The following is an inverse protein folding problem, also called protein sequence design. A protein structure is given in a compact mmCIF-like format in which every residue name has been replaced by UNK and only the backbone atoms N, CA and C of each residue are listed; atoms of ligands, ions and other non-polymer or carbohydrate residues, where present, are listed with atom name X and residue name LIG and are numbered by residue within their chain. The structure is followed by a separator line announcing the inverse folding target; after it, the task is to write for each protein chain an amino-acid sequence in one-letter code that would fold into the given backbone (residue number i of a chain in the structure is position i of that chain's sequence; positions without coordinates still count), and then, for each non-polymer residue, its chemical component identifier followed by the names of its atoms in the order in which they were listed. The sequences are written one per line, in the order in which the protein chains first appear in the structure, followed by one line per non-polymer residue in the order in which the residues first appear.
data_IF_798200097019
#
_entry.id   IF_798200097019
#
_cell.length_a   1.000
_cell.length_b   1.000
_cell.length_c   1.000
_cell.angle_alpha   90.00
_cell.angle_beta   90.00
_cell.angle_gamma   90.00
#
_symmetry.space_group_name_H-M   'P 1'
#
loop_
_entity.id
_entity.type
_entity.pdbx_description
1 polymer ?
#
# COMPACT_ATOMS: atom_id res chain seq x y z
N UNK A 1 9.73 -9.55 10.69
CA UNK A 1 9.01 -10.03 9.46
C UNK A 1 9.59 -9.64 8.11
N UNK A 2 9.15 -9.39 6.87
CA UNK A 2 10.32 -9.65 5.64
C UNK A 2 9.48 -9.36 4.85
N UNK A 3 9.44 -8.55 3.86
CA UNK A 3 8.60 -8.29 2.62
C UNK A 3 9.22 -8.26 1.40
N UNK A 4 8.75 -8.57 0.15
CA UNK A 4 9.60 -7.99 -0.70
C UNK A 4 8.49 -6.95 -1.59
N UNK A 5 9.28 -5.70 -1.76
CA UNK A 5 8.98 -4.26 -2.46
C UNK A 5 9.56 -4.55 -3.56
N UNK A 6 8.93 -4.62 -4.69
CA UNK A 6 9.61 -4.22 -6.14
C UNK A 6 10.88 -4.91 -6.38
N UNK A 7 10.99 -6.24 -5.89
CA UNK A 7 12.74 -6.55 -6.29
C UNK A 7 13.20 -6.51 -4.72
N UNK A 8 13.45 -5.48 -3.65
CA UNK A 8 14.05 -5.16 -2.62
C UNK A 8 13.20 -5.38 -1.29
N UNK A 9 13.97 -6.08 -0.85
CA UNK A 9 13.73 -7.00 0.75
C UNK A 9 14.04 -5.92 1.68
N UNK A 10 12.37 -5.65 2.32
CA UNK A 10 12.11 -5.05 3.98
C UNK A 10 12.42 -6.06 5.00
N UNK A 11 12.77 -5.71 6.14
CA UNK A 11 12.67 -6.08 7.12
C UNK A 11 11.62 -5.15 8.16
N UNK A 12 10.90 -5.45 8.52
CA UNK A 12 9.39 -4.61 9.29
C UNK A 12 9.52 -5.40 11.08
N UNK A 13 9.71 -4.63 11.75
CA UNK A 13 9.51 -4.55 13.46
C UNK A 13 9.18 -3.78 14.20
N UNK A 14 8.45 -4.13 15.41
CA UNK A 14 8.14 -3.76 15.48
C UNK A 14 8.71 -3.29 17.03
N UNK A 15 8.73 -1.73 17.76
CA UNK A 15 9.45 -1.10 18.48
C UNK A 15 8.78 -0.70 19.55
N UNK A 16 8.76 -0.45 20.59
CA UNK A 16 8.50 0.55 21.77
C UNK A 16 7.66 1.56 21.64
N UNK A 17 8.44 2.60 21.02
CA UNK A 17 8.48 3.74 20.65
C UNK A 17 8.81 4.34 19.12
N UNK A 18 8.16 5.59 18.64
CA UNK A 18 9.06 6.19 17.64
C UNK A 18 8.99 7.74 17.82
N UNK A 19 8.62 8.19 19.08
CA UNK A 19 8.84 9.16 19.62
C UNK A 19 7.13 10.42 18.78
N UNK A 20 6.44 9.50 19.22
CA UNK A 20 4.46 9.77 19.08
C UNK A 20 4.25 9.28 17.46
N UNK A 21 5.42 9.43 16.61
CA UNK A 21 4.75 8.21 15.06
C UNK A 21 4.09 6.94 15.29
N UNK A 22 3.25 6.69 14.60
CA UNK A 22 2.94 5.53 14.36
C UNK A 22 3.60 4.31 13.63
N UNK A 23 4.58 5.28 12.96
CA UNK A 23 5.49 3.86 11.73
C UNK A 23 6.23 4.75 11.42
N UNK A 24 7.16 4.30 10.38
CA UNK A 24 8.54 4.77 10.06
C UNK A 24 9.00 3.82 9.02
N UNK A 25 9.36 4.71 7.73
CA UNK A 25 10.37 3.98 6.67
C UNK A 25 11.56 4.42 6.67
N UNK A 26 13.00 3.34 6.31
CA UNK A 26 13.93 4.03 6.07
C UNK A 26 14.65 3.23 5.07
N UNK A 27 14.16 3.95 3.92
CA UNK A 27 14.42 3.22 2.35
C UNK A 27 15.85 3.45 2.54
N UNK A 28 16.89 3.28 3.51
CA UNK A 28 18.10 2.79 2.57
C UNK A 28 18.47 1.74 3.58
N UNK A 29 18.12 1.79 5.30
CA UNK A 29 18.47 0.83 6.25
C UNK A 29 17.53 -0.73 5.28
N UNK A 30 16.60 -0.38 4.72
CA UNK A 30 15.39 -1.01 3.97
C UNK A 30 14.44 -2.05 5.41
N UNK A 31 14.45 -0.81 6.76
CA UNK A 31 13.80 -1.09 7.77
C UNK A 31 12.48 -0.68 7.91
N UNK A 32 11.42 -1.20 8.11
CA UNK A 32 9.94 -0.94 8.50
C UNK A 32 9.68 -1.14 9.82
N UNK A 33 9.77 0.33 10.69
CA UNK A 33 9.26 0.30 12.00
C UNK A 33 8.10 0.58 12.08
N UNK A 34 6.91 -0.41 13.32
CA UNK A 34 5.67 0.20 13.92
C UNK A 34 6.03 0.25 15.61
N UNK A 35 5.66 1.54 16.10
CA UNK A 35 5.48 1.91 17.03
C UNK A 35 4.35 0.76 18.28
N UNK A 36 4.90 0.25 19.11
CA UNK A 36 4.05 -0.11 19.94
C UNK A 36 3.12 0.43 20.82
N UNK A 37 3.81 1.73 20.80
CA UNK A 37 3.39 3.20 21.61
C UNK A 37 3.15 3.32 22.74
N UNK A 38 4.40 2.36 23.64
CA UNK A 38 4.92 2.71 24.78
C UNK A 38 4.99 3.91 25.20
N UNK A 39 5.43 5.16 24.31
CA UNK A 39 5.53 6.30 24.59
C UNK A 39 4.22 7.04 24.63
N UNK A 40 3.09 6.32 24.30
CA UNK A 40 1.83 7.38 24.50
C UNK A 40 1.05 7.42 25.77
N UNK A 41 -0.04 8.44 25.64
CA UNK A 41 -0.13 8.06 26.97
C UNK A 41 -1.47 7.37 26.90
N UNK A 42 -2.33 6.99 27.38
CA UNK A 42 -3.20 5.60 27.22
C UNK A 42 -4.70 6.46 27.22
N UNK A 43 -5.22 7.93 27.06
CA UNK A 43 -6.17 8.93 26.90
C UNK A 43 -6.11 8.54 25.23
N UNK A 44 -4.97 8.58 24.67
CA UNK A 44 -5.01 8.83 23.23
C UNK A 44 -4.75 7.01 22.81
N UNK A 45 -4.68 6.44 23.29
CA UNK A 45 -4.34 4.81 22.83
C UNK A 45 -6.09 4.51 22.24
N UNK A 46 -6.32 4.22 20.90
CA UNK A 46 -7.63 3.36 20.58
C UNK A 46 -6.94 1.96 21.63
N UNK A 47 -8.42 1.15 21.59
CA UNK A 47 -8.35 0.00 22.38
C UNK A 47 -8.30 -1.19 21.18
N UNK A 48 -8.20 -0.86 20.03
CA UNK A 48 -8.04 -1.41 19.18
C UNK A 48 -6.23 -1.62 18.43
N UNK A 49 -5.74 -1.48 19.37
CA UNK A 49 -4.37 -1.11 18.56
C UNK A 49 -3.82 -1.95 17.27
N UNK A 50 -4.16 -3.45 17.51
CA UNK A 50 -3.63 -4.35 16.28
C UNK A 50 -4.41 -3.73 14.72
N UNK A 51 -5.44 -3.29 14.77
CA UNK A 51 -5.82 -2.82 13.47
C UNK A 51 -5.21 -1.38 13.29
N UNK A 52 -5.03 -0.57 14.51
CA UNK A 52 -4.26 0.34 14.06
C UNK A 52 -3.01 0.11 13.13
N UNK A 53 -2.24 -0.76 14.05
CA UNK A 53 -0.69 -0.76 13.56
C UNK A 53 -1.06 -2.04 11.91
N UNK A 54 -1.98 -2.33 12.16
CA UNK A 54 -1.72 -2.22 10.56
C UNK A 54 -2.63 -1.69 9.62
N UNK A 55 -3.12 -0.58 9.62
CA UNK A 55 -3.33 0.27 8.95
C UNK A 55 -1.87 1.12 8.44
N UNK A 56 -1.23 1.30 10.12
CA UNK A 56 0.23 2.00 9.76
C UNK A 56 1.03 0.99 9.33
N UNK A 57 1.07 -0.30 9.12
CA UNK A 57 1.68 -1.37 8.00
C UNK A 57 1.42 -1.41 6.83
N UNK A 58 0.13 -0.94 6.49
CA UNK A 58 0.04 -0.53 4.85
C UNK A 58 0.30 0.82 4.48
N UNK A 59 0.44 1.58 5.13
CA UNK A 59 0.66 3.03 4.89
C UNK A 59 2.54 2.99 4.82
N UNK A 60 3.12 2.57 5.92
CA UNK A 60 4.52 2.41 5.47
C UNK A 60 5.12 1.55 4.21
N UNK A 61 4.42 0.66 3.59
CA UNK A 61 4.37 -0.34 2.83
C UNK A 61 4.34 0.82 1.32
N UNK A 62 2.94 1.43 1.43
CA UNK A 62 2.53 2.37 0.59
C UNK A 62 3.98 3.03 0.06
N UNK A 63 4.77 3.30 1.62
CA UNK A 63 6.14 4.73 1.17
C UNK A 63 6.92 3.68 0.73
N UNK A 64 7.04 2.43 0.90
CA UNK A 64 8.15 1.54 0.45
C UNK A 64 8.44 1.44 -1.29
N UNK A 65 6.37 1.15 -1.38
CA UNK A 65 6.02 0.76 -2.67
C UNK A 65 6.63 2.28 -4.02
N UNK A 66 6.28 3.44 -3.61
CA UNK A 66 6.64 4.27 -4.39
C UNK A 66 8.14 5.09 -4.56
N UNK A 67 8.95 4.64 -3.00
CA UNK A 67 10.01 4.99 -3.43
C UNK A 67 10.76 3.85 -4.50
N UNK A 68 10.88 2.53 -3.96
CA UNK A 68 11.29 1.82 -4.78
C UNK A 68 10.92 1.94 -6.31
N UNK A 69 9.74 2.14 -6.83
CA UNK A 69 9.50 2.44 -8.26
C UNK A 69 9.47 3.76 -8.86
N UNK A 70 10.12 4.57 -7.93
CA UNK A 70 11.00 6.33 -8.17
C UNK A 70 9.79 7.07 -8.21
N UNK A 71 8.72 6.83 -7.83
CA UNK A 71 7.77 7.91 -8.05
C UNK A 71 7.95 8.88 -7.06
N UNK A 72 8.71 8.24 -5.38
CA UNK A 72 8.58 9.04 -4.71
C UNK A 72 9.71 10.66 -5.17
N UNK A 73 10.56 10.41 -6.12
CA UNK A 73 11.18 11.37 -6.96
C UNK A 73 10.62 12.25 -8.30
N UNK A 74 10.15 11.07 -8.94
CA UNK A 74 9.89 11.60 -10.29
C UNK A 74 8.06 12.21 -9.99
N UNK A 75 7.55 12.17 -9.01
CA UNK A 75 6.44 13.12 -8.62
C UNK A 75 6.58 14.47 -8.65
N UNK A 76 7.60 15.04 -7.98
CA UNK A 76 8.01 16.26 -7.33
C UNK A 76 7.99 17.33 -8.26
N UNK A 77 8.02 17.08 -9.67
CA UNK A 77 7.53 17.73 -10.99
C UNK A 77 5.84 18.01 -11.29
N UNK A 78 5.72 17.18 -10.13
CA UNK A 78 3.88 17.36 -10.47
C UNK A 78 3.48 17.33 -9.04
N UNK A 79 3.84 18.69 -7.78
CA UNK A 79 3.70 18.61 -7.01
C UNK A 79 3.48 17.40 -5.95
N UNK A 80 4.51 16.64 -6.26
CA UNK A 80 4.98 15.52 -4.84
C UNK A 80 3.93 14.74 -4.41
N UNK A 81 2.62 14.68 -4.94
CA UNK A 81 1.69 13.70 -4.82
C UNK A 81 2.01 12.44 -5.01
N UNK A 82 3.00 11.89 -5.00
CA UNK A 82 3.37 10.58 -4.86
C UNK A 82 3.93 10.54 -2.96
N UNK A 83 4.74 11.30 -2.46
CA UNK A 83 4.56 11.64 -1.41
C UNK A 83 3.93 12.34 -0.36
N UNK A 84 2.65 12.31 -0.68
CA UNK A 84 1.61 13.01 -0.19
C UNK A 84 0.81 12.35 0.68
N UNK A 85 0.82 12.73 2.09
CA UNK A 85 0.49 11.67 3.62
C UNK A 85 -0.77 11.49 3.79
N UNK A 86 -1.88 12.31 2.85
CA UNK A 86 -2.87 11.95 2.59
C UNK A 86 -3.21 10.99 1.54
N UNK A 87 -2.75 11.18 0.32
CA UNK A 87 -3.20 9.98 -0.40
C UNK A 87 -2.44 8.53 0.06
N UNK A 88 -1.71 8.54 0.65
CA UNK A 88 -1.39 7.39 1.14
C UNK A 88 -1.52 6.65 2.55
N UNK A 89 -2.57 7.75 3.21
CA UNK A 89 -3.46 7.24 4.24
C UNK A 89 -5.13 6.43 3.24
N UNK A 90 -4.94 7.25 2.27
CA UNK A 90 -6.25 6.90 1.36
C UNK A 90 -6.00 5.31 0.79
N UNK A 91 -4.93 5.59 0.15
CA UNK A 91 -4.73 3.92 -0.41
C UNK A 91 -4.04 3.09 0.88
N UNK A 92 -3.80 3.28 1.81
CA UNK A 92 -3.52 2.05 2.98
C UNK A 92 -4.86 1.67 3.62
N UNK A 93 -5.64 2.76 3.67
CA UNK A 93 -7.34 2.35 4.29
C UNK A 93 -8.17 1.78 3.68
N UNK A 94 -7.86 1.95 2.06
CA UNK A 94 -9.10 2.16 0.94
C UNK A 94 -8.06 0.36 0.21
N UNK A 95 -6.65 0.01 0.36
CA UNK A 95 -6.21 -1.20 -0.86
C UNK A 95 -6.83 -2.48 -0.27
N UNK A 96 -6.95 -2.66 1.00
CA UNK A 96 -7.54 -4.12 1.28
C UNK A 96 -9.33 -3.89 0.46
N UNK A 97 -10.10 -3.15 0.70
CA UNK A 97 -11.11 -2.90 -0.26
C UNK A 97 -11.37 -3.19 -1.40
N UNK A 98 -10.17 -2.86 -1.98
CA UNK A 98 -9.95 -2.53 -3.40
C UNK A 98 -9.42 -4.04 -4.10
N UNK A 99 -8.74 -4.60 -3.39
CA UNK A 99 -8.47 -5.78 -3.36
C UNK A 99 -9.35 -7.26 -3.61
N UNK A 100 -9.96 -6.75 -2.21
CA UNK A 100 -11.41 -8.01 -2.42
C UNK A 100 -12.25 -7.05 -3.62
N UNK A 101 -12.44 -6.17 -4.02
CA UNK A 101 -13.19 -5.82 -4.78
C UNK A 101 -12.93 -6.95 -6.08
N UNK A 102 -11.92 -6.37 -6.63
CA UNK A 102 -10.34 -6.90 -7.79
C UNK A 102 -10.67 -8.56 -7.83
N UNK A 103 -10.56 -9.01 -6.70
CA UNK A 103 -10.44 -10.62 -6.78
C UNK A 103 -12.06 -11.40 -6.63
N UNK A 104 -12.77 -10.36 -6.00
CA UNK A 104 -14.25 -10.80 -6.69
C UNK A 104 -14.64 -10.98 -7.84
N UNK A 105 -13.87 -10.87 -9.03
CA UNK A 105 -14.07 -10.25 -10.31
C UNK A 105 -13.33 -10.80 -10.99
N UNK A 106 -11.94 -10.95 -11.08
CA UNK A 106 -11.09 -11.72 -11.36
C UNK A 106 -10.67 -12.68 -11.57
N UNK A 107 -11.61 -13.40 -10.03
CA UNK A 107 -11.35 -14.61 -9.83
C UNK A 107 -12.49 -15.90 -10.40
N UNK A 108 -13.32 -14.67 -10.82
CA UNK A 108 -14.05 -15.60 -11.79
C UNK A 108 -14.07 -15.55 -13.01
N UNK A 109 -13.72 -16.84 -13.24
CA UNK A 109 -13.42 -17.45 -14.76
C UNK A 109 -14.83 -17.17 -16.06
N UNK A 110 -15.01 -15.65 -15.53
CA UNK A 110 -16.12 -15.57 -16.94
C UNK A 110 -16.66 -13.56 -17.11
N UNK A 111 -14.92 -13.64 -17.12
CA UNK A 111 -15.07 -12.53 -18.14
C UNK A 111 -15.17 -12.72 -19.72
N UNK A 112 -16.73 -12.95 -20.03
CA UNK A 112 -17.18 -13.10 -21.53
C UNK A 112 -16.92 -11.86 -21.59
N UNK A 113 -15.96 -11.50 -22.63
CA UNK A 113 -15.78 -10.44 -23.02
C UNK A 113 -16.57 -10.18 -24.24
N UNK A 114 -17.83 -8.89 -24.47
CA UNK A 114 -17.95 -9.25 -25.67
C UNK A 114 -17.63 -8.92 -26.71
N UNK A 115 -16.35 -7.89 -26.24
CA UNK A 115 -15.76 -6.87 -27.72
C UNK A 115 -14.78 -7.89 -28.17
N UNK A 116 -14.02 -9.08 -27.73
CA UNK A 116 -13.35 -10.04 -28.19
C UNK A 116 -13.90 -10.55 -29.31
N UNK A 117 -15.36 -10.69 -29.23
CA UNK A 117 -16.39 -11.52 -30.24
C UNK A 117 -16.39 -10.89 -31.44
N UNK A 118 -16.54 -9.45 -31.41
CA UNK A 118 -17.31 -8.51 -32.03
C UNK A 118 -15.84 -8.39 -33.17
N UNK A 119 -14.69 -8.57 -32.93
CA UNK A 119 -13.11 -8.47 -34.13
C UNK A 119 -13.27 -9.47 -35.06
N UNK A 120 -13.84 -10.97 -34.32
CA UNK A 120 -13.71 -12.15 -35.50
C UNK A 120 -14.81 -12.00 -36.14
N UNK A 121 -16.15 -11.58 -36.36
CA UNK A 121 -16.87 -11.53 -37.02
C UNK A 121 -16.98 -10.22 -37.96
N UNK A 122 -15.83 -9.56 -38.26
CA UNK A 122 -15.24 -8.77 -38.87
C UNK A 122 -14.47 -8.80 -40.19
N UNK A 123 -13.35 -10.16 -40.11
CA UNK A 123 -12.37 -10.66 -41.04
C UNK A 123 -12.68 -11.48 -42.18
N UNK A 124 -14.22 -11.32 -42.64
CA UNK A 124 -14.72 -12.47 -43.66
C UNK A 124 -15.52 -11.89 -44.72
N UNK A 125 -15.15 -10.86 -45.05
CA UNK A 125 -15.61 -10.68 -46.40
C UNK A 125 -14.82 -9.65 -47.44
N UNK A 126 -13.93 -10.81 -48.24
CA UNK A 126 -13.43 -10.35 -49.66
C UNK A 126 -12.73 -11.56 -49.93
#
# INVERSE_FOLDING_TARGET
MKVNVLGTVYRIKYVPSLDSRGGETDFYTKEIRISEQEDVPAEYKTDNLKEMQKCVLRHELIHAFLYESGLDMSSAAHDAWAVNEEMIDWMAIQMPKIMAAYESVINKNVIESRYIDEIKSTEVEL
#
